data_IF_345833133404
#
_entry.id   IF_345833133404
#
_cell.length_a   1.000
_cell.length_b   1.000
_cell.length_c   1.000
_cell.angle_alpha   90.00
_cell.angle_beta   90.00
_cell.angle_gamma   90.00
#
_symmetry.space_group_name_H-M   'P 1'
#
loop_
_entity.id
_entity.type
_entity.pdbx_description
1 polymer ?
#
# COMPACT_ATOMS: atom_id res chain seq x y z
N UNK A 1 -15.87 15.04 -48.15
CA UNK A 1 -14.81 14.07 -48.28
C UNK A 1 -14.64 13.22 -46.74
N UNK A 2 -15.21 12.21 -46.99
CA UNK A 2 -15.15 11.55 -45.56
C UNK A 2 -13.65 10.65 -45.47
N UNK A 3 -12.76 10.54 -44.70
CA UNK A 3 -11.64 10.25 -43.86
C UNK A 3 -11.57 8.66 -43.72
N UNK A 4 -11.09 7.75 -44.04
CA UNK A 4 -11.05 6.54 -43.54
C UNK A 4 -10.09 6.28 -42.91
N UNK A 5 -10.39 6.30 -41.80
CA UNK A 5 -9.90 5.39 -40.35
C UNK A 5 -9.68 4.16 -40.55
N UNK A 6 -8.28 3.61 -41.13
CA UNK A 6 -7.50 2.39 -41.10
C UNK A 6 -8.20 1.53 -39.54
N UNK A 7 -8.71 0.87 -40.09
CA UNK A 7 -8.79 -0.45 -38.83
C UNK A 7 -8.23 -0.93 -38.55
N UNK A 8 -7.01 -1.20 -37.86
CA UNK A 8 -6.23 -2.50 -37.72
C UNK A 8 -6.84 -3.69 -37.13
N UNK A 9 -6.20 -4.38 -37.84
CA UNK A 9 -6.19 -6.02 -37.71
C UNK A 9 -6.00 -6.39 -36.01
N UNK A 10 -7.21 -7.45 -35.38
CA UNK A 10 -6.94 -8.16 -34.31
C UNK A 10 -5.11 -8.86 -34.69
N UNK A 11 -4.59 -9.46 -35.70
CA UNK A 11 -3.74 -9.78 -36.51
C UNK A 11 -2.12 -8.89 -35.80
N UNK A 12 -2.83 -7.58 -36.33
CA UNK A 12 -1.64 -6.36 -36.45
C UNK A 12 -1.55 -6.09 -35.09
N UNK A 13 -2.74 -6.53 -34.10
CA UNK A 13 -2.55 -5.73 -32.55
C UNK A 13 -1.31 -6.99 -31.77
N UNK A 14 -1.58 -8.42 -31.88
CA UNK A 14 -1.42 -9.43 -31.54
C UNK A 14 0.05 -9.22 -31.96
N UNK A 15 0.58 -8.90 -33.00
CA UNK A 15 1.84 -8.91 -33.33
C UNK A 15 3.14 -7.65 -32.87
N UNK A 16 2.08 -6.61 -32.77
CA UNK A 16 2.86 -5.45 -31.68
C UNK A 16 2.70 -5.66 -30.47
N UNK A 17 2.24 -6.31 -29.45
CA UNK A 17 2.11 -7.15 -28.28
C UNK A 17 3.54 -8.11 -28.51
N UNK A 18 3.17 -8.83 -28.87
CA UNK A 18 4.85 -9.46 -29.14
C UNK A 18 5.84 -8.55 -29.19
N UNK A 19 6.09 -7.35 -29.83
CA UNK A 19 7.41 -6.96 -30.20
C UNK A 19 7.39 -5.58 -28.76
N UNK A 20 6.38 -4.94 -28.59
CA UNK A 20 6.61 -4.70 -27.34
C UNK A 20 7.04 -5.15 -26.21
N UNK A 21 7.00 -6.14 -26.18
CA UNK A 21 6.98 -6.65 -24.60
C UNK A 21 6.43 -7.10 -23.56
N UNK A 22 4.90 -6.51 -23.52
CA UNK A 22 3.63 -6.34 -23.05
C UNK A 22 2.89 -7.44 -22.92
N UNK A 23 2.93 -7.99 -21.58
CA UNK A 23 2.50 -9.57 -20.89
C UNK A 23 0.84 -8.85 -20.28
N UNK A 24 -0.23 -8.96 -21.07
CA UNK A 24 -1.51 -9.04 -20.73
C UNK A 24 -1.44 -10.35 -19.97
N UNK A 25 -2.21 -10.06 -18.56
CA UNK A 25 -2.56 -10.99 -17.72
C UNK A 25 -3.55 -11.92 -17.77
N UNK A 26 -4.23 -10.90 -18.42
CA UNK A 26 -6.26 -11.90 -18.90
C UNK A 26 -6.20 -13.23 -19.81
N UNK A 27 -4.78 -13.23 -20.54
CA UNK A 27 -4.76 -14.42 -21.29
C UNK A 27 -3.88 -15.82 -21.30
N UNK A 28 -4.20 -16.77 -20.15
CA UNK A 28 -3.84 -18.20 -19.61
C UNK A 28 -3.91 -19.32 -21.03
N UNK A 29 -3.23 -19.41 -21.55
CA UNK A 29 -3.08 -20.53 -22.30
C UNK A 29 -3.48 -21.37 -21.35
N UNK A 30 -4.81 -22.16 -21.52
CA UNK A 30 -4.91 -23.67 -21.15
C UNK A 30 -3.96 -24.58 -22.03
N UNK A 31 -2.77 -25.28 -22.04
CA UNK A 31 -2.70 -26.37 -22.89
C UNK A 31 -3.87 -27.56 -23.44
N UNK A 32 -3.99 -27.39 -24.49
CA UNK A 32 -4.36 -28.76 -25.11
C UNK A 32 -3.24 -29.40 -25.80
N UNK A 33 -2.59 -30.44 -25.35
CA UNK A 33 -1.54 -31.51 -25.80
C UNK A 33 -1.91 -31.64 -27.35
N UNK A 34 -0.74 -31.85 -28.21
CA UNK A 34 -0.49 -32.34 -29.64
C UNK A 34 0.88 -32.93 -29.94
N UNK A 35 1.16 -33.97 -29.81
CA UNK A 35 2.21 -34.66 -30.12
C UNK A 35 2.39 -34.69 -31.57
N UNK A 36 4.22 -33.92 -32.03
CA UNK A 36 4.94 -34.59 -32.69
C UNK A 36 6.64 -34.48 -32.48
N UNK A 37 7.02 -35.62 -32.38
CA UNK A 37 8.22 -36.03 -32.42
C UNK A 37 9.10 -35.46 -33.95
N UNK A 38 10.10 -34.89 -33.78
CA UNK A 38 11.83 -34.95 -34.39
C UNK A 38 13.27 -33.59 -33.70
N UNK A 39 13.85 -34.49 -34.15
CA UNK A 39 14.99 -33.95 -34.34
C UNK A 39 16.01 -32.37 -34.11
N UNK A 40 16.41 -32.61 -32.83
CA UNK A 40 18.10 -32.45 -32.54
C UNK A 40 18.39 -30.87 -32.56
N UNK A 41 17.73 -30.27 -31.69
CA UNK A 41 18.49 -29.26 -31.15
C UNK A 41 18.08 -28.56 -29.78
N UNK A 42 18.87 -28.95 -28.96
CA UNK A 42 18.58 -28.45 -27.18
C UNK A 42 18.35 -27.28 -26.69
N UNK A 43 17.25 -26.49 -27.34
CA UNK A 43 16.71 -25.20 -27.14
C UNK A 43 16.24 -25.22 -25.45
N UNK A 44 17.07 -25.13 -24.77
CA UNK A 44 17.01 -25.39 -23.15
C UNK A 44 15.84 -24.23 -23.12
N UNK A 45 14.46 -24.38 -22.75
CA UNK A 45 13.33 -23.33 -22.43
C UNK A 45 14.07 -23.10 -20.91
N UNK A 46 14.60 -22.05 -20.69
CA UNK A 46 14.55 -21.24 -19.44
C UNK A 46 13.46 -21.05 -18.74
N UNK A 47 13.11 -21.72 -17.90
CA UNK A 47 11.68 -21.14 -17.38
C UNK A 47 12.08 -19.95 -16.11
N UNK A 48 11.57 -18.71 -16.32
CA UNK A 48 11.81 -17.65 -15.74
C UNK A 48 11.32 -18.30 -13.89
N UNK A 49 11.91 -17.77 -13.15
CA UNK A 49 11.33 -17.91 -11.49
C UNK A 49 10.68 -17.00 -11.35
N UNK A 50 9.81 -17.36 -10.68
CA UNK A 50 8.44 -16.55 -10.25
C UNK A 50 9.80 -15.37 -9.29
N UNK A 51 9.06 -14.38 -9.37
CA UNK A 51 10.01 -13.32 -8.84
C UNK A 51 9.76 -12.95 -7.42
N UNK A 52 10.44 -13.13 -6.65
CA UNK A 52 10.41 -12.45 -4.92
C UNK A 52 9.61 -11.31 -4.71
N UNK A 53 8.63 -11.55 -3.81
CA UNK A 53 7.79 -10.90 -3.25
C UNK A 53 8.50 -10.06 -2.22
N UNK A 54 8.86 -8.45 -2.12
CA UNK A 54 9.71 -8.31 -0.66
C UNK A 54 8.13 -7.80 0.18
N UNK A 55 8.16 -7.92 1.47
CA UNK A 55 6.99 -7.53 1.99
C UNK A 55 7.44 -6.17 2.63
N UNK A 56 6.38 -5.25 2.52
CA UNK A 56 6.05 -3.89 2.62
C UNK A 56 6.93 -3.44 4.18
N UNK A 57 7.57 -2.20 3.63
CA UNK A 57 8.52 -1.81 5.03
C UNK A 57 7.18 -1.04 5.97
N UNK A 58 7.09 -1.58 7.41
CA UNK A 58 6.36 -0.85 8.37
C UNK A 58 7.17 0.47 8.99
N UNK A 59 5.83 1.03 9.61
CA UNK A 59 5.84 2.43 9.81
C UNK A 59 4.95 2.55 11.38
N UNK A 60 5.27 3.17 11.87
CA UNK A 60 4.92 3.48 13.73
C UNK A 60 4.56 4.94 12.97
N UNK A 61 3.41 4.83 13.47
CA UNK A 61 2.16 6.29 14.41
C UNK A 61 2.62 6.67 15.03
N UNK A 62 3.08 7.99 15.27
CA UNK A 62 3.25 8.38 16.73
C UNK A 62 2.50 9.95 17.15
N UNK A 63 1.89 9.44 18.15
CA UNK A 63 0.86 11.28 19.02
C UNK A 63 2.61 12.10 19.72
N UNK A 64 2.39 13.11 19.48
CA UNK A 64 3.49 13.91 20.06
C UNK A 64 3.17 14.58 21.10
N UNK A 65 3.62 14.86 22.43
CA UNK A 65 3.04 15.93 23.53
C UNK A 65 2.83 16.79 23.08
N UNK A 66 1.83 18.02 23.76
CA UNK A 66 2.07 19.38 23.91
C UNK A 66 1.09 20.03 24.86
N UNK A 67 1.15 21.14 25.45
CA UNK A 67 0.48 21.66 26.54
C UNK A 67 -1.17 21.96 26.34
N UNK A 68 -1.20 22.04 24.97
CA UNK A 68 -2.96 22.52 24.66
C UNK A 68 -4.09 21.32 24.74
N UNK A 69 -3.94 19.76 23.79
CA UNK A 69 -4.84 19.25 23.47
C UNK A 69 -5.41 18.50 24.84
N UNK A 70 -6.48 18.47 25.40
CA UNK A 70 -7.01 17.55 26.28
C UNK A 70 -6.82 16.59 26.52
N UNK A 71 -6.92 15.67 27.34
CA UNK A 71 -6.48 14.05 27.66
C UNK A 71 -7.53 13.76 26.85
N UNK A 72 -8.99 13.86 27.36
CA UNK A 72 -10.20 13.42 26.70
C UNK A 72 -9.77 13.41 25.15
N UNK A 73 -9.50 14.20 24.37
CA UNK A 73 -9.26 14.20 23.25
C UNK A 73 -8.40 13.33 22.53
N UNK A 74 -7.35 13.05 23.24
CA UNK A 74 -6.25 12.28 22.65
C UNK A 74 -7.22 10.91 22.73
N UNK A 75 -7.41 10.55 23.70
CA UNK A 75 -8.65 9.26 24.56
C UNK A 75 -9.23 8.94 22.75
N UNK A 76 -10.43 10.06 22.51
CA UNK A 76 -11.06 9.91 21.56
C UNK A 76 -10.20 9.30 19.86
N UNK A 77 -9.83 10.33 19.78
CA UNK A 77 -8.50 9.69 18.86
C UNK A 77 -8.22 7.96 18.61
N UNK A 78 -7.43 8.14 19.87
CA UNK A 78 -6.73 6.64 19.82
C UNK A 78 -8.19 5.50 19.57
N UNK A 79 -9.26 5.89 20.67
CA UNK A 79 -10.60 4.97 20.14
C UNK A 79 -10.98 5.45 18.88
N UNK A 80 -11.04 5.73 18.09
CA UNK A 80 -11.72 6.58 16.57
C UNK A 80 -11.18 6.26 15.35
N UNK A 81 -9.87 6.25 15.48
CA UNK A 81 -8.46 6.28 14.22
C UNK A 81 -7.97 5.16 14.65
N UNK A 82 -7.37 4.61 15.83
CA UNK A 82 -6.76 3.56 15.93
C UNK A 82 -7.22 2.48 16.59
N UNK A 83 -8.67 2.03 16.66
CA UNK A 83 -9.12 1.42 17.40
C UNK A 83 -8.89 0.83 18.74
N UNK A 84 -8.77 1.65 19.09
CA UNK A 84 -8.25 1.00 20.95
C UNK A 84 -9.47 0.90 21.99
N UNK A 85 -9.23 0.40 23.07
CA UNK A 85 -10.53 0.63 24.14
C UNK A 85 -9.89 1.45 24.87
N UNK A 86 -10.82 1.50 25.85
CA UNK A 86 -10.75 2.82 26.58
C UNK A 86 -9.21 2.59 27.78
N UNK A 87 -9.13 1.61 27.59
CA UNK A 87 -7.64 0.69 29.06
C UNK A 87 -6.55 1.45 28.23
N UNK A 88 -6.65 1.18 26.77
CA UNK A 88 -5.54 0.84 25.91
C UNK A 88 -4.91 2.73 25.29
N UNK A 89 -5.95 2.82 25.15
CA UNK A 89 -6.38 4.38 25.28
C UNK A 89 -5.65 5.51 26.04
N UNK A 90 -5.96 5.14 27.09
CA UNK A 90 -5.71 5.80 28.65
C UNK A 90 -4.56 5.11 28.14
N UNK A 91 -4.00 4.42 28.60
CA UNK A 91 -2.12 4.58 28.55
C UNK A 91 -1.46 4.60 27.66
N UNK A 92 -1.68 4.84 26.46
CA UNK A 92 -0.81 5.34 25.17
C UNK A 92 -0.99 6.88 25.46
N UNK A 93 -2.13 7.64 25.74
CA UNK A 93 -2.28 9.01 26.28
C UNK A 93 -1.17 9.28 27.33
N UNK A 94 -0.92 9.01 28.43
CA UNK A 94 -0.85 8.96 29.62
C UNK A 94 0.69 8.67 28.93
N UNK A 95 1.13 8.30 28.21
CA UNK A 95 2.65 7.56 27.82
C UNK A 95 3.17 9.45 27.36
N UNK A 96 2.10 9.67 25.60
CA UNK A 96 2.93 10.80 25.40
C UNK A 96 2.53 11.79 26.39
N UNK A 97 1.88 12.21 27.18
CA UNK A 97 1.73 12.71 28.41
C UNK A 97 3.21 13.02 29.30
N UNK A 98 3.74 12.13 29.36
CA UNK A 98 4.71 11.75 30.70
C UNK A 98 6.56 11.55 29.69
N UNK A 99 6.15 11.47 28.41
CA UNK A 99 7.50 10.51 27.87
C UNK A 99 7.60 11.34 26.45
N UNK A 100 6.59 12.28 26.22
CA UNK A 100 6.78 13.21 25.39
C UNK A 100 6.59 12.95 23.81
N UNK A 101 6.45 11.66 23.63
CA UNK A 101 5.71 11.06 22.48
C UNK A 101 5.30 9.34 22.84
N UNK A 102 4.29 8.92 22.10
CA UNK A 102 3.56 7.76 22.39
C UNK A 102 3.20 7.05 20.93
N UNK A 103 3.15 5.52 20.68
CA UNK A 103 2.75 4.87 19.60
C UNK A 103 1.10 4.72 19.46
N UNK A 104 0.78 5.31 18.78
CA UNK A 104 -0.17 4.63 18.31
C UNK A 104 -1.20 3.57 17.30
N UNK A 105 0.11 2.86 16.62
CA UNK A 105 -0.15 1.79 15.87
C UNK A 105 1.12 1.85 14.50
N UNK A 106 0.88 0.41 14.49
CA UNK A 106 1.87 -0.04 13.20
C UNK A 106 1.56 -0.66 11.96
N UNK A 107 1.34 -0.06 10.50
CA UNK A 107 1.09 -0.57 9.39
C UNK A 107 1.98 -0.17 8.19
N UNK A 108 1.65 -0.63 6.74
CA UNK A 108 2.37 -0.23 6.10
C UNK A 108 2.33 1.27 5.28
N UNK A 109 3.12 1.95 5.23
CA UNK A 109 3.61 3.43 4.98
C UNK A 109 2.34 4.15 4.43
N UNK A 110 1.44 3.60 3.38
CA UNK A 110 0.28 4.55 2.80
C UNK A 110 -0.50 4.36 4.25
N UNK A 111 -0.96 3.33 4.71
CA UNK A 111 -1.82 3.18 5.87
C UNK A 111 -1.16 4.33 7.15
N UNK A 112 -0.31 4.54 7.05
CA UNK A 112 0.33 5.29 8.21
C UNK A 112 0.19 6.89 8.22
N UNK A 113 0.52 7.22 6.82
CA UNK A 113 0.19 8.37 6.43
C UNK A 113 -1.06 8.71 6.22
N UNK A 114 -1.69 7.74 5.27
CA UNK A 114 -3.20 8.25 5.57
C UNK A 114 -3.75 8.56 7.27
N UNK A 115 -3.68 7.48 7.94
CA UNK A 115 -4.47 8.05 9.43
C UNK A 115 -3.47 9.03 10.28
N UNK A 116 -2.22 9.64 10.40
CA UNK A 116 -1.64 10.60 10.59
C UNK A 116 -2.35 11.96 10.02
N UNK A 117 -1.87 12.08 8.72
CA UNK A 117 -2.78 12.91 7.99
C UNK A 117 -4.82 12.85 8.52
N UNK A 118 -5.71 11.91 8.60
CA UNK A 118 -6.55 12.38 9.30
C UNK A 118 -6.72 13.03 10.77
N UNK A 119 -5.94 12.34 11.66
CA UNK A 119 -5.81 12.68 12.78
C UNK A 119 -5.34 14.15 12.93
N UNK A 120 -4.44 14.27 12.34
CA UNK A 120 -4.27 15.88 12.13
C UNK A 120 -4.92 16.87 11.67
N UNK A 121 -5.94 16.14 10.41
CA UNK A 121 -6.73 17.40 10.13
C UNK A 121 -7.71 17.21 11.11
N UNK A 122 -8.41 16.01 11.44
CA UNK A 122 -9.06 16.44 12.96
C UNK A 122 -8.98 16.80 14.14
N UNK A 123 -7.79 17.23 14.62
CA UNK A 123 -7.07 17.82 15.54
C UNK A 123 -7.31 19.91 15.18
N UNK A 124 -6.81 20.08 13.81
CA UNK A 124 -6.64 20.82 13.28
C UNK A 124 -8.68 21.60 13.21
N UNK A 125 -9.22 21.14 12.98
CA UNK A 125 -10.53 21.26 12.99
C UNK A 125 -11.78 21.21 14.33
N UNK A 126 -10.80 20.76 15.49
CA UNK A 126 -10.88 21.34 17.07
C UNK A 126 -9.77 22.05 17.71
N UNK A 127 -9.31 23.05 16.85
CA UNK A 127 -8.59 23.89 17.37
C UNK A 127 -7.68 23.48 18.14
N UNK A 128 -7.33 22.44 18.20
CA UNK A 128 -5.71 21.58 19.00
C UNK A 128 -4.87 21.03 17.99
N UNK A 129 -3.22 21.61 19.00
CA UNK A 129 -2.16 21.67 18.35
C UNK A 129 -1.47 20.22 18.13
N UNK A 130 -2.12 19.04 18.40
CA UNK A 130 -1.57 17.68 18.65
C UNK A 130 -0.98 17.04 16.99
N UNK A 131 0.15 17.12 17.51
CA UNK A 131 0.83 16.42 16.26
C UNK A 131 0.72 14.98 16.20
N UNK A 132 0.85 13.98 14.80
CA UNK A 132 0.76 13.00 14.50
C UNK A 132 1.64 12.61 13.60
N UNK A 133 2.26 12.11 13.76
CA UNK A 133 3.28 11.71 12.61
C UNK A 133 3.64 10.15 12.23
N UNK A 134 4.71 9.97 11.24
CA UNK A 134 4.87 8.48 11.11
C UNK A 134 6.71 8.58 11.06
N UNK A 135 7.11 7.63 12.03
CA UNK A 135 8.41 6.77 11.73
C UNK A 135 8.98 5.55 10.81
N UNK A 136 10.08 5.54 10.53
CA UNK A 136 10.11 4.55 9.97
C UNK A 136 10.28 2.97 11.60
N UNK A 137 9.72 1.89 11.19
CA UNK A 137 9.89 0.97 12.30
C UNK A 137 11.13 -0.03 11.96
N UNK A 138 11.97 -0.06 13.23
CA UNK A 138 13.15 -0.88 13.36
C UNK A 138 12.76 -2.46 12.98
#
# INVERSE_FOLDING_TARGET
MRTNKRQMSLSDIKDTFHQTGLVDWQITPRLSSETHEDGGSADTIVMASRPELKRPPMYVVVLMNDDYTPMDFVIEILQQYFAMNLDQATQVMLTVHYEGKGVAGVYPRDIAETKANQVNNYARSQSHPLLCQIEPKD
#
